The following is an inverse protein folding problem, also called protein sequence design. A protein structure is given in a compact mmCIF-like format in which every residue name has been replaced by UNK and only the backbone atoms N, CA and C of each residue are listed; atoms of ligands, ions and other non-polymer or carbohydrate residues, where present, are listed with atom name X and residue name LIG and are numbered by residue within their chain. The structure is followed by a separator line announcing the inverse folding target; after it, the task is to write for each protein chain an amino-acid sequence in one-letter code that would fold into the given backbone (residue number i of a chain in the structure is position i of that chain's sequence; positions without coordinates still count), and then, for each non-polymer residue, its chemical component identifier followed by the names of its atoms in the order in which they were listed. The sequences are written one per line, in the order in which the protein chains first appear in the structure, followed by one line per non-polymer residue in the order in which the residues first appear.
data_IF_183519009435
#
_entry.id   IF_183519009435
#
_cell.length_a   1.000
_cell.length_b   1.000
_cell.length_c   1.000
_cell.angle_alpha   90.00
_cell.angle_beta   90.00
_cell.angle_gamma   90.00
#
_symmetry.space_group_name_H-M   'P 1'
#
loop_
_entity.id
_entity.type
_entity.pdbx_description
1 polymer ?
#
# COMPACT_ATOMS: atom_id res chain seq x y z
N UNK A 1 8.60 -13.12 -3.21
CA UNK A 1 9.60 -13.39 -4.09
C UNK A 1 9.80 -12.35 -5.15
N UNK A 2 8.71 -12.09 -5.98
CA UNK A 2 8.29 -11.76 -7.25
C UNK A 2 9.27 -10.66 -7.84
N UNK A 3 9.69 -9.65 -6.56
CA UNK A 3 10.46 -8.38 -6.28
C UNK A 3 12.08 -8.87 -6.39
N UNK A 4 12.07 -9.75 -5.81
CA UNK A 4 13.39 -10.13 -5.42
C UNK A 4 15.07 -9.74 -6.56
N UNK A 5 14.41 -10.52 -7.27
CA UNK A 5 15.24 -10.16 -8.64
C UNK A 5 15.47 -8.12 -8.70
N UNK A 6 14.70 -7.44 -8.73
CA UNK A 6 14.63 -5.96 -8.93
C UNK A 6 15.44 -5.42 -7.63
N UNK A 7 15.07 -5.90 -6.31
CA UNK A 7 15.75 -5.43 -4.75
C UNK A 7 16.82 -6.05 -5.44
N UNK A 8 18.37 -7.17 -6.20
CA UNK A 8 19.14 -7.58 -5.82
C UNK A 8 19.72 -6.55 -7.19
N UNK A 9 18.97 -6.00 -8.25
CA UNK A 9 19.71 -5.39 -9.20
C UNK A 9 19.69 -3.52 -8.79
N UNK A 10 18.57 -3.58 -7.99
CA UNK A 10 18.93 -2.12 -7.12
C UNK A 10 19.71 -2.43 -5.92
N UNK A 11 20.46 -3.14 -5.33
CA UNK A 11 20.98 -2.74 -3.88
C UNK A 11 22.52 -3.29 -4.29
N UNK A 12 22.21 -4.47 -5.03
CA UNK A 12 23.79 -5.02 -5.63
C UNK A 12 24.34 -6.12 -4.53
N UNK A 13 23.45 -6.48 -3.96
CA UNK A 13 23.38 -7.83 -3.35
C UNK A 13 23.95 -8.96 -4.07
N UNK A 14 24.69 -9.72 -3.34
CA UNK A 14 25.34 -10.92 -3.42
C UNK A 14 24.21 -12.06 -3.60
N UNK A 15 23.42 -12.13 -4.67
CA UNK A 15 21.85 -13.17 -4.27
C UNK A 15 22.51 -14.73 -4.20
N UNK A 16 23.82 -14.97 -4.38
CA UNK A 16 24.15 -16.35 -3.95
C UNK A 16 24.75 -16.88 -2.85
N UNK A 17 24.69 -15.48 -1.95
CA UNK A 17 24.77 -15.52 -0.50
C UNK A 17 24.10 -15.70 0.30
N UNK A 18 22.63 -15.40 -0.46
CA UNK A 18 21.29 -15.40 0.26
C UNK A 18 20.48 -16.89 0.20
N UNK A 19 20.10 -17.79 1.04
CA UNK A 19 19.51 -18.83 0.77
C UNK A 19 17.73 -18.30 1.23
N UNK A 20 16.90 -18.85 -0.47
CA UNK A 20 15.59 -18.19 0.07
C UNK A 20 14.78 -19.33 0.66
N UNK A 21 13.98 -19.32 1.55
CA UNK A 21 12.81 -20.07 1.89
C UNK A 21 11.37 -19.81 1.83
N UNK A 22 10.96 -19.94 1.02
CA UNK A 22 9.84 -19.97 0.62
C UNK A 22 8.78 -21.03 1.61
N UNK A 23 7.95 -20.12 2.55
CA UNK A 23 6.90 -20.81 3.54
C UNK A 23 5.54 -19.95 3.76
N UNK A 24 4.30 -20.42 4.23
CA UNK A 24 3.15 -19.89 4.34
C UNK A 24 3.63 -18.63 5.10
N UNK A 25 2.73 -17.52 5.57
CA UNK A 25 2.71 -16.24 6.17
C UNK A 25 2.96 -16.49 7.63
N UNK A 26 1.96 -17.66 7.92
CA UNK A 26 2.34 -17.42 9.68
C UNK A 26 2.92 -18.23 9.92
N UNK A 27 4.21 -18.96 9.19
CA UNK A 27 5.21 -20.14 9.57
C UNK A 27 6.19 -19.18 9.29
N UNK A 28 6.20 -18.23 8.29
CA UNK A 28 7.72 -16.57 7.92
C UNK A 28 7.37 -16.11 8.91
N UNK A 29 6.86 -15.11 9.83
CA UNK A 29 6.47 -14.90 10.84
C UNK A 29 7.29 -15.35 12.11
N UNK A 30 6.41 -16.69 11.79
CA UNK A 30 6.78 -17.26 13.53
C UNK A 30 8.75 -17.44 13.18
N UNK A 31 8.50 -18.14 12.32
CA UNK A 31 10.59 -18.49 12.09
C UNK A 31 11.36 -16.61 12.20
N UNK A 32 11.03 -15.80 11.77
CA UNK A 32 11.54 -14.43 11.96
C UNK A 32 11.49 -14.30 13.45
N UNK A 33 10.57 -14.52 14.18
CA UNK A 33 10.67 -14.25 15.81
C UNK A 33 11.67 -15.12 16.50
N UNK A 34 11.76 -16.54 16.25
CA UNK A 34 12.51 -17.52 16.66
C UNK A 34 14.21 -17.28 15.95
N UNK A 35 14.32 -16.23 15.14
CA UNK A 35 15.51 -15.69 14.74
C UNK A 35 16.07 -17.28 14.00
N UNK A 36 15.25 -18.12 13.33
CA UNK A 36 15.32 -19.15 12.18
C UNK A 36 15.40 -18.31 10.67
N UNK A 37 14.86 -17.22 10.57
CA UNK A 37 15.09 -15.93 9.56
C UNK A 37 15.52 -15.18 9.97
N UNK A 38 16.31 -14.26 9.16
CA UNK A 38 17.38 -13.43 9.32
C UNK A 38 16.41 -11.99 9.01
N UNK A 39 15.66 -12.59 7.88
CA UNK A 39 14.79 -11.23 6.94
C UNK A 39 13.37 -11.89 6.32
N UNK A 40 12.03 -11.03 6.42
CA UNK A 40 11.35 -11.25 5.47
C UNK A 40 11.18 -10.65 4.13
N UNK A 41 10.47 -11.06 3.31
CA UNK A 41 9.76 -10.30 2.46
C UNK A 41 8.06 -10.15 2.78
N UNK A 42 7.64 -8.65 2.96
CA UNK A 42 6.34 -8.57 3.43
C UNK A 42 6.33 -7.09 2.87
N UNK A 43 4.36 -7.10 2.81
CA UNK A 43 3.88 -5.94 2.53
C UNK A 43 4.01 -4.90 3.95
N UNK A 44 4.32 -3.72 4.41
CA UNK A 44 4.42 -3.32 5.40
C UNK A 44 2.91 -2.62 6.18
N UNK A 45 2.61 -2.49 5.10
CA UNK A 45 1.07 -2.12 6.10
C UNK A 45 0.25 -3.64 6.42
N UNK A 46 0.80 -4.67 6.26
CA UNK A 46 0.30 -5.74 6.37
C UNK A 46 0.71 -6.76 7.78
N UNK A 47 2.06 -7.07 7.77
CA UNK A 47 2.87 -7.62 8.72
C UNK A 47 3.51 -6.43 9.93
N UNK A 48 3.61 -5.13 9.63
CA UNK A 48 4.31 -4.45 10.71
C UNK A 48 3.05 -3.88 11.53
N UNK A 49 1.65 -3.94 11.75
CA UNK A 49 0.77 -4.71 12.82
C UNK A 49 1.01 -5.38 13.59
N UNK A 50 1.22 -6.80 13.16
CA UNK A 50 1.68 -7.63 13.91
C UNK A 50 3.07 -7.38 14.87
N UNK A 51 3.27 -7.02 14.38
CA UNK A 51 4.86 -6.94 15.44
C UNK A 51 4.80 -5.37 16.41
N UNK A 52 3.95 -4.39 15.89
CA UNK A 52 3.87 -3.32 16.95
C UNK A 52 2.62 -3.51 17.84
N UNK A 53 1.49 -4.07 17.51
CA UNK A 53 0.92 -4.56 18.30
C UNK A 53 1.20 -5.66 19.80
N UNK A 54 2.45 -6.67 19.35
CA UNK A 54 2.82 -7.29 20.07
C UNK A 54 4.26 -6.71 20.83
N UNK A 55 4.98 -5.76 20.88
CA UNK A 55 5.93 -5.32 21.01
C UNK A 55 7.05 -5.30 20.67
N UNK A 56 7.14 -6.48 19.56
CA UNK A 56 8.55 -6.96 18.86
C UNK A 56 8.99 -5.97 18.05
N UNK A 57 10.22 -5.46 18.11
CA UNK A 57 10.88 -4.41 17.53
C UNK A 57 11.55 -5.01 16.21
N UNK A 58 11.76 -4.18 14.97
CA UNK A 58 11.76 -4.78 13.50
C UNK A 58 12.71 -3.89 12.98
N UNK A 59 13.27 -3.63 12.09
CA UNK A 59 13.75 -3.14 10.67
C UNK A 59 13.10 -3.02 9.35
N UNK A 60 13.53 -2.24 8.70
CA UNK A 60 12.46 -2.03 7.77
C UNK A 60 13.83 -1.74 6.78
N UNK A 61 13.22 -2.71 5.61
CA UNK A 61 14.25 -2.32 4.20
C UNK A 61 12.88 -1.94 3.18
N UNK A 62 12.91 -1.06 3.00
CA UNK A 62 11.92 -0.13 1.86
C UNK A 62 12.68 -0.37 0.34
N UNK A 63 11.75 -1.23 -0.21
CA UNK A 63 11.74 -0.76 -2.12
C UNK A 63 11.91 0.32 -2.52
N UNK A 64 11.11 1.22 -2.16
CA UNK A 64 11.28 2.50 -2.53
C UNK A 64 12.30 3.48 -2.28
N UNK A 65 13.33 3.00 -1.20
CA UNK A 65 14.44 3.52 -1.14
C UNK A 65 15.01 2.87 -1.29
N UNK A 66 15.61 2.04 -2.31
CA UNK A 66 16.54 1.75 -3.30
C UNK A 66 15.50 1.73 -4.73
N UNK A 67 14.90 2.82 -5.19
CA UNK A 67 14.59 3.64 -6.56
C UNK A 67 13.63 2.31 -7.01
N UNK A 68 12.88 1.57 -6.40
CA UNK A 68 11.76 0.54 -6.40
C UNK A 68 10.63 0.83 -6.18
N UNK A 69 10.11 2.22 -6.40
CA UNK A 69 9.13 3.23 -6.45
C UNK A 69 8.02 2.32 -7.19
N UNK A 70 6.94 1.86 -7.13
CA UNK A 70 5.72 1.52 -7.68
C UNK A 70 4.01 1.69 -7.23
N UNK A 71 3.11 2.04 -7.88
CA UNK A 71 1.72 1.78 -7.66
C UNK A 71 2.00 0.38 -6.92
N UNK A 72 0.96 0.18 -6.05
CA UNK A 72 0.83 -0.90 -5.33
C UNK A 72 -1.13 -1.21 -5.46
N UNK A 73 -1.94 -0.41 -5.29
CA UNK A 73 -3.33 -0.53 -5.15
C UNK A 73 -4.06 0.33 -6.31
N UNK A 74 -5.10 -0.14 -6.40
CA UNK A 74 -5.40 0.70 -7.55
C UNK A 74 -7.32 0.12 -7.71
N UNK A 75 -7.76 1.05 -8.03
CA UNK A 75 -9.93 0.89 -8.49
C UNK A 75 -9.78 0.23 -9.93
N UNK A 76 -10.30 -0.44 -10.01
CA UNK A 76 -9.73 -1.52 -11.39
C UNK A 76 -11.76 -1.46 -11.92
N UNK A 77 -11.43 -1.18 -13.41
CA UNK A 77 -13.16 -1.60 -13.81
C UNK A 77 -12.73 -1.74 -15.48
N UNK A 78 -14.04 -2.48 -15.55
CA UNK A 78 -13.86 -2.67 -17.25
C UNK A 78 -14.00 -0.97 -18.10
N UNK A 79 -13.26 -1.14 -19.35
CA UNK A 79 -13.77 -0.20 -20.06
C UNK A 79 -15.21 0.12 -20.88
N UNK A 80 -15.84 -1.00 -21.11
CA UNK A 80 -16.80 -0.81 -21.17
C UNK A 80 -17.88 -0.61 -20.21
N UNK A 81 -18.05 -0.31 -18.92
CA UNK A 81 -18.32 0.29 -17.96
C UNK A 81 -18.06 1.54 -17.52
N UNK A 82 -16.72 2.30 -18.30
CA UNK A 82 -16.19 3.55 -18.52
C UNK A 82 -17.52 4.23 -19.07
N UNK A 83 -17.05 3.73 -20.47
CA UNK A 83 -17.76 4.14 -21.51
C UNK A 83 -19.79 4.16 -21.11
N UNK A 84 -20.28 3.08 -20.55
CA UNK A 84 -21.57 2.86 -20.52
C UNK A 84 -22.09 3.49 -19.59
N UNK A 85 -21.73 3.76 -18.48
CA UNK A 85 -22.29 4.32 -16.86
C UNK A 85 -20.70 5.19 -16.34
N UNK A 86 -20.71 6.04 -17.02
CA UNK A 86 -19.55 7.30 -16.45
C UNK A 86 -19.97 7.77 -15.21
N UNK A 87 -21.16 7.81 -15.17
CA UNK A 87 -21.77 8.47 -14.14
C UNK A 87 -21.71 7.38 -12.13
N UNK A 88 -22.13 6.45 -12.91
CA UNK A 88 -22.11 5.22 -11.70
C UNK A 88 -20.48 5.34 -11.97
N UNK A 89 -19.67 5.28 -12.22
CA UNK A 89 -18.12 5.30 -12.02
C UNK A 89 -17.31 6.06 -11.05
N UNK A 90 -18.11 7.51 -11.61
CA UNK A 90 -17.52 8.53 -10.68
C UNK A 90 -18.43 8.75 -9.24
N UNK A 91 -19.42 8.35 -9.07
CA UNK A 91 -19.87 8.27 -7.82
C UNK A 91 -18.90 7.05 -6.82
N UNK A 92 -18.82 5.55 -7.55
CA UNK A 92 -18.14 4.74 -6.73
C UNK A 92 -16.74 5.65 -6.69
N UNK A 93 -15.83 6.05 -7.41
CA UNK A 93 -14.45 6.36 -7.08
C UNK A 93 -14.73 8.15 -6.33
N UNK A 94 -15.74 8.67 -5.85
CA UNK A 94 -15.75 9.60 -5.41
C UNK A 94 -15.95 9.21 -3.53
N UNK A 95 -17.23 8.10 -3.91
CA UNK A 95 -17.98 7.21 -2.60
C UNK A 95 -16.58 6.98 -1.66
N UNK A 96 -15.85 5.93 -2.85
CA UNK A 96 -14.34 5.65 -2.05
C UNK A 96 -12.97 6.19 -1.84
N UNK A 97 -12.90 7.16 -2.26
CA UNK A 97 -11.87 8.54 -1.93
C UNK A 97 -12.40 9.22 -0.84
N UNK A 98 -13.94 9.64 -0.40
CA UNK A 98 -14.43 9.62 0.39
C UNK A 98 -14.10 9.13 1.59
N UNK A 99 -14.48 7.83 1.64
CA UNK A 99 -14.03 6.81 2.52
C UNK A 99 -12.82 6.73 2.80
N UNK A 100 -11.56 6.88 2.33
CA UNK A 100 -10.42 6.54 2.32
C UNK A 100 -9.96 8.50 3.01
N UNK A 101 -10.83 9.18 2.68
CA UNK A 101 -10.24 10.50 3.08
C UNK A 101 -10.47 10.56 4.92
N UNK A 102 -12.01 9.99 4.86
CA UNK A 102 -12.36 9.79 6.70
C UNK A 102 -11.04 9.04 6.98
N UNK A 103 -10.72 7.92 6.64
CA UNK A 103 -10.01 6.58 6.79
C UNK A 103 -8.65 7.82 7.73
N UNK A 104 -8.36 8.63 7.08
CA UNK A 104 -7.36 9.55 7.29
C UNK A 104 -7.51 10.40 8.49
N UNK A 105 -8.76 10.87 8.68
CA UNK A 105 -9.04 11.80 9.41
C UNK A 105 -9.08 11.43 10.70
N UNK A 106 -9.60 10.45 10.99
CA UNK A 106 -10.58 9.72 11.89
C UNK A 106 -10.48 8.19 12.26
N UNK A 107 -9.31 7.84 12.03
CA UNK A 107 -8.67 6.50 12.42
C UNK A 107 -9.08 5.96 13.75
N UNK A 108 -9.30 6.64 14.61
CA UNK A 108 -10.22 5.52 15.59
C UNK A 108 -11.34 4.95 15.48
N UNK A 109 -12.24 6.06 14.65
CA UNK A 109 -13.36 5.67 14.25
C UNK A 109 -13.87 4.36 12.64
N UNK A 110 -12.57 4.75 11.97
CA UNK A 110 -12.54 3.80 11.23
C UNK A 110 -11.96 2.18 11.49
N UNK A 111 -10.99 1.97 12.87
CA UNK A 111 -10.75 0.96 13.80
C UNK A 111 -12.07 0.16 13.86
N UNK A 112 -12.65 0.93 14.45
CA UNK A 112 -13.83 0.54 15.12
C UNK A 112 -15.17 0.06 13.70
N UNK A 113 -15.17 0.87 12.79
CA UNK A 113 -15.97 0.53 11.58
C UNK A 113 -15.13 -0.79 11.11
N UNK A 114 -14.26 -1.07 10.83
CA UNK A 114 -13.53 -2.45 10.48
C UNK A 114 -13.58 -3.34 11.29
N UNK A 115 -13.62 -3.21 12.77
CA UNK A 115 -13.86 -4.16 13.34
C UNK A 115 -15.25 -4.86 13.26
N UNK A 116 -15.90 -4.15 13.14
CA UNK A 116 -17.74 -4.48 13.51
C UNK A 116 -18.04 -4.92 12.21
N UNK A 117 -17.28 -4.91 10.73
CA UNK A 117 -17.89 -5.10 9.59
C UNK A 117 -16.76 -6.35 9.00
N UNK A 118 -15.82 -6.59 9.25
CA UNK A 118 -15.19 -7.41 9.18
C UNK A 118 -14.84 -8.86 10.03
N UNK A 119 -15.41 -9.77 10.03
CA UNK A 119 -15.98 -10.92 11.23
C UNK A 119 -14.95 -11.97 10.74
N UNK A 120 -14.11 -11.80 9.75
CA UNK A 120 -12.84 -12.52 10.06
C UNK A 120 -11.56 -12.20 11.41
N UNK A 121 -11.83 -10.96 11.86
CA UNK A 121 -11.08 -10.28 12.97
C UNK A 121 -11.81 -10.70 14.32
N UNK A 122 -13.01 -11.58 14.45
CA UNK A 122 -13.39 -11.46 15.62
C UNK A 122 -13.13 -13.23 16.07
N UNK A 123 -12.52 -13.17 17.56
CA UNK A 123 -11.26 -13.88 18.00
C UNK A 123 -9.87 -13.83 18.46
N UNK A 124 -8.81 -14.45 18.43
CA UNK A 124 -7.86 -13.59 18.22
C UNK A 124 -6.86 -12.61 17.99
N UNK A 125 -7.75 -12.12 16.80
CA UNK A 125 -7.00 -10.98 15.41
C UNK A 125 -8.29 -10.20 16.30
N UNK A 126 -8.75 -9.99 17.00
CA UNK A 126 -9.67 -8.65 17.28
C UNK A 126 -8.78 -7.53 18.18
N UNK A 127 -7.69 -8.22 18.53
CA UNK A 127 -7.09 -7.07 19.01
C UNK A 127 -6.86 -5.67 18.28
N UNK A 128 -7.50 -4.58 18.67
CA UNK A 128 -8.09 -3.09 18.43
C UNK A 128 -6.46 -2.41 17.99
N UNK A 129 -5.66 -3.13 18.77
CA UNK A 129 -4.40 -2.04 18.58
C UNK A 129 -3.81 -2.70 16.64
N UNK A 130 -3.86 -4.14 16.84
CA UNK A 130 -3.66 -4.49 15.51
C UNK A 130 -3.98 -3.72 13.90
N UNK A 131 -5.51 -3.88 14.22
CA UNK A 131 -6.16 -3.16 13.17
C UNK A 131 -5.91 -1.79 12.97
N UNK A 132 -5.43 -0.76 14.50
CA UNK A 132 -5.53 0.66 14.12
C UNK A 132 -3.97 0.66 13.25
N UNK A 133 -2.77 -0.08 13.69
CA UNK A 133 -1.79 -0.38 13.49
C UNK A 133 -1.72 -0.12 11.85
N UNK A 134 -2.59 -0.74 11.80
CA UNK A 134 -3.14 -1.23 9.88
C UNK A 134 -3.42 0.27 9.51
N UNK A 135 -4.38 0.73 10.37
CA UNK A 135 -5.07 2.40 9.48
C UNK A 135 -3.91 2.97 9.11
N UNK A 136 -3.49 3.42 10.26
CA UNK A 136 -2.23 4.32 10.72
C UNK A 136 -0.95 4.29 9.64
N UNK A 137 -1.08 2.93 9.42
CA UNK A 137 0.02 2.37 8.34
C UNK A 137 0.12 2.57 7.15
N UNK A 138 -1.27 2.11 6.53
CA UNK A 138 -1.85 2.25 5.46
C UNK A 138 -2.00 3.79 4.74
N UNK A 139 -2.60 4.86 6.10
CA UNK A 139 -2.53 6.12 5.80
C UNK A 139 -1.17 6.72 5.79
N UNK A 140 0.06 6.57 6.16
CA UNK A 140 1.04 7.10 6.25
C UNK A 140 1.85 6.62 4.59
N UNK A 141 1.36 5.71 4.04
CA UNK A 141 2.03 4.49 2.76
C UNK A 141 1.32 5.07 1.96
N UNK A 142 0.22 5.84 2.23
CA UNK A 142 -0.92 6.60 0.83
C UNK A 142 -0.62 8.45 1.25
N UNK A 143 0.09 8.60 1.79
CA UNK A 143 0.35 10.58 1.61
C UNK A 143 1.70 10.80 0.67
N UNK A 144 1.08 10.43 -0.74
CA UNK A 144 2.19 10.87 -1.76
C UNK A 144 1.90 12.78 -1.98
N UNK A 145 2.94 13.46 -1.86
CA UNK A 145 3.15 14.87 -1.80
C UNK A 145 2.19 15.20 -2.74
N UNK A 146 2.10 14.91 -3.96
CA UNK A 146 1.96 15.80 -5.21
C UNK A 146 0.25 15.06 -5.15
N UNK A 147 -0.27 14.04 -4.26
CA UNK A 147 -2.10 14.40 -3.55
C UNK A 147 -2.24 15.73 -3.55
N UNK A 148 -1.44 16.55 -2.46
CA UNK A 148 -1.71 18.12 -2.10
C UNK A 148 -2.79 18.92 -3.34
N UNK A 149 -1.67 18.85 -4.63
CA UNK A 149 -2.37 19.49 -5.23
C UNK A 149 -3.54 18.81 -6.28
N UNK A 150 -2.80 17.90 -6.38
CA UNK A 150 -3.94 17.01 -7.19
C UNK A 150 -5.17 16.47 -6.61
N UNK A 151 -5.15 16.03 -5.64
CA UNK A 151 -6.04 15.19 -4.67
C UNK A 151 -6.17 13.91 -4.64
N UNK A 152 -7.22 13.42 -4.22
CA UNK A 152 -6.79 11.95 -3.51
C UNK A 152 -7.44 10.93 -4.92
N UNK A 153 -6.55 9.91 -4.97
CA UNK A 153 -6.54 8.62 -6.36
C UNK A 153 -6.05 9.09 -7.54
N UNK A 154 -5.53 10.46 -7.91
CA UNK A 154 -4.87 10.81 -8.89
C UNK A 154 -3.43 10.05 -8.95
N UNK A 155 -3.00 9.37 -10.22
CA UNK A 155 -1.82 8.81 -10.17
C UNK A 155 -1.18 9.17 -11.49
N UNK A 156 0.31 9.68 -11.11
CA UNK A 156 1.26 10.46 -11.85
C UNK A 156 1.83 9.67 -12.79
N UNK A 157 1.74 9.95 -14.18
CA UNK A 157 2.00 8.79 -15.67
C UNK A 157 3.43 8.58 -14.94
N UNK A 158 4.50 9.40 -14.56
CA UNK A 158 5.67 9.27 -14.65
C UNK A 158 5.64 7.80 -13.24
N UNK A 159 5.16 7.78 -12.50
CA UNK A 159 5.01 6.66 -11.84
C UNK A 159 4.26 5.53 -12.15
N UNK A 160 3.51 5.49 -13.15
CA UNK A 160 2.58 4.55 -13.73
C UNK A 160 3.77 3.84 -14.66
N UNK A 161 4.26 4.82 -15.74
CA UNK A 161 5.68 4.40 -16.31
C UNK A 161 6.69 3.19 -15.45
N UNK A 162 7.10 4.04 -14.29
CA UNK A 162 7.93 3.54 -13.75
C UNK A 162 7.76 1.88 -13.03
N UNK A 163 6.48 1.80 -13.06
CA UNK A 163 5.66 0.62 -12.28
C UNK A 163 5.71 -0.05 -13.72
N UNK A 164 5.10 0.19 -14.81
CA UNK A 164 5.00 -0.62 -16.16
C UNK A 164 7.24 -1.40 -16.21
N UNK A 165 7.91 -0.20 -16.69
CA UNK A 165 8.81 -0.56 -16.45
C UNK A 165 9.73 -1.71 -15.74
N UNK A 166 9.34 -1.29 -14.29
CA UNK A 166 9.31 -2.63 -13.12
C UNK A 166 9.20 -4.28 -13.35
N UNK A 167 7.83 -3.72 -13.59
CA UNK A 167 7.13 -5.21 -14.10
C UNK A 167 7.43 -5.90 -15.35
N UNK A 168 7.79 -5.27 -16.23
CA UNK A 168 8.13 -5.98 -17.44
C UNK A 168 9.40 -6.35 -17.49
N UNK A 169 10.48 -5.59 -16.57
CA UNK A 169 11.76 -5.76 -16.84
C UNK A 169 12.42 -6.72 -15.36
N UNK A 170 11.39 -7.74 -14.49
CA UNK A 170 11.55 -7.79 -13.20
C UNK A 170 10.41 -9.09 -13.09
N UNK A 171 9.36 -9.07 -13.95
CA UNK A 171 8.32 -10.21 -13.95
C UNK A 171 7.93 -10.60 -14.93
N UNK A 172 8.77 -10.28 -15.69
CA UNK A 172 8.37 -10.79 -17.16
C UNK A 172 7.66 -10.66 -17.85
N UNK A 173 6.77 -10.00 -17.53
CA UNK A 173 4.98 -9.56 -18.84
C UNK A 173 5.53 -8.15 -19.42
N UNK A 174 5.20 -8.73 -20.65
CA UNK A 174 4.75 -7.96 -22.07
C UNK A 174 4.77 -6.77 -21.95
N UNK A 175 5.04 -5.58 -22.15
CA UNK A 175 4.49 -4.24 -22.25
C UNK A 175 3.29 -4.46 -23.45
N UNK A 176 1.90 -4.60 -22.79
CA UNK A 176 1.24 -4.73 -24.51
C UNK A 176 0.78 -3.16 -24.31
N UNK A 177 0.80 -1.74 -23.87
CA UNK A 177 0.17 -0.80 -23.92
C UNK A 177 1.28 0.31 -23.64
N UNK A 178 1.45 1.19 -24.30
CA UNK A 178 1.44 2.68 -23.06
C UNK A 178 1.41 2.77 -22.34
N UNK A 179 1.64 3.76 -20.83
CA UNK A 179 1.82 3.20 -19.94
C UNK A 179 0.30 4.73 -19.74
N UNK A 180 -0.05 5.52 -20.55
CA UNK A 180 -0.99 6.22 -20.22
C UNK A 180 -2.40 5.94 -20.56
N UNK A 181 -1.89 4.83 -21.26
CA UNK A 181 -3.42 4.06 -21.78
C UNK A 181 -4.00 2.87 -20.59
N UNK A 182 -3.08 2.62 -19.64
CA UNK A 182 -3.64 1.91 -18.48
C UNK A 182 -4.24 2.48 -17.42
N UNK A 183 -4.07 3.65 -17.10
CA UNK A 183 -5.22 4.05 -16.04
C UNK A 183 -5.69 5.63 -17.18
N UNK A 184 -6.85 6.01 -15.95
CA UNK A 184 -7.57 7.27 -16.50
C UNK A 184 -7.45 8.35 -14.74
N UNK A 185 -7.28 9.81 -14.96
CA UNK A 185 -7.55 10.72 -13.51
C UNK A 185 -9.04 11.32 -13.98
N UNK A 186 -9.52 10.99 -15.12
CA UNK A 186 -10.93 11.32 -15.63
C UNK A 186 -11.84 11.75 -13.96
N UNK A 187 -11.75 10.51 -13.45
CA UNK A 187 -12.49 10.58 -11.68
C UNK A 187 -11.88 10.72 -10.68
N UNK A 188 -10.58 11.23 -10.43
CA UNK A 188 -10.00 11.27 -9.44
C UNK A 188 -9.78 12.22 -9.08
N UNK A 189 -9.23 13.05 -8.12
CA UNK A 189 -8.58 14.33 -7.76
C UNK A 189 -10.03 15.20 -7.49
N UNK A 190 -11.40 15.06 -7.18
CA UNK A 190 -12.33 15.86 -6.38
C UNK A 190 -11.85 16.03 -4.91
N UNK A 191 -11.85 14.58 -4.77
CA UNK A 191 -11.85 14.64 -3.34
C UNK A 191 -9.85 15.35 -2.68
N UNK A 192 -10.46 15.89 -1.61
CA UNK A 192 -8.87 16.58 -1.18
C UNK A 192 -8.83 16.79 0.04
N UNK A 193 -8.09 17.28 0.33
CA UNK A 193 -7.63 16.51 1.79
C UNK A 193 -7.35 18.93 1.88
N UNK A 194 -8.01 20.11 3.12
CA UNK A 194 -7.62 20.99 3.01
C UNK A 194 -5.77 21.18 3.76
N UNK A 195 -5.49 22.40 3.61
CA UNK A 195 -4.02 22.21 4.20
C UNK A 195 -3.85 21.60 5.67
N UNK A 196 -5.26 22.37 6.11
CA UNK A 196 -5.27 21.97 7.78
C UNK A 196 -5.32 20.13 7.99
N UNK A 197 -6.33 19.78 7.64
CA UNK A 197 -6.09 18.53 7.26
C UNK A 197 -5.14 17.57 7.09
N UNK A 198 -4.37 17.98 5.94
CA UNK A 198 -3.33 17.63 5.43
C UNK A 198 -2.03 17.58 6.56
N UNK A 199 -1.92 18.89 7.59
CA UNK A 199 -0.86 18.45 8.64
C UNK A 199 -1.48 17.51 9.84
N UNK A 200 -2.89 17.62 9.93
CA UNK A 200 -3.32 17.05 11.21
C UNK A 200 -3.15 15.39 10.74
N UNK A 201 -3.23 14.94 9.53
CA UNK A 201 -2.97 13.36 9.07
C UNK A 201 -1.65 13.18 9.13
N UNK A 202 -0.55 14.24 8.49
CA UNK A 202 0.74 14.07 8.59
C UNK A 202 1.25 13.89 10.23
N UNK A 203 0.79 14.51 10.82
CA UNK A 203 1.00 14.92 12.61
C UNK A 203 0.80 13.34 12.86
N UNK A 204 -0.77 12.97 12.56
CA UNK A 204 -1.07 11.84 13.46
C UNK A 204 -0.29 10.30 12.59
N UNK A 205 0.38 9.89 11.62
CA UNK A 205 1.08 8.94 10.88
C UNK A 205 2.83 9.42 10.96
N UNK A 206 3.17 10.82 11.37
CA UNK A 206 4.65 10.83 11.77
C UNK A 206 5.53 9.49 11.97
N UNK A 207 5.17 8.87 12.84
CA UNK A 207 5.85 7.84 13.46
C UNK A 207 6.18 6.74 12.25
N UNK A 208 4.96 6.40 11.72
CA UNK A 208 5.17 5.58 10.33
C UNK A 208 5.47 5.68 9.15
N UNK A 209 5.85 7.54 8.90
CA UNK A 209 6.12 8.41 7.63
C UNK A 209 7.09 7.51 7.22
N UNK A 210 8.05 7.31 6.35
CA UNK A 210 9.12 6.45 5.70
C UNK A 210 10.08 7.66 4.54
#
# INVERSE_FOLDING_TARGET
YALWPAFVAATGIDAQKVNINIVGPELRLRLLTEKKLDAIGSVYGSDAPIFLSRGIPYNLMLHAKYGLEMYSNAIITHRDRLKNNPEQVQALVDGALEGLKYSFLDPEKTTDIHLEMVKEYDGASSDRSFVKYGVLINTATSLAPYLEQQGLGYMENKLVAATQDKIVKYLGVKAEQDPSALYTNQFAGRVKLTPAEWKTVQESVKEYAL
#
